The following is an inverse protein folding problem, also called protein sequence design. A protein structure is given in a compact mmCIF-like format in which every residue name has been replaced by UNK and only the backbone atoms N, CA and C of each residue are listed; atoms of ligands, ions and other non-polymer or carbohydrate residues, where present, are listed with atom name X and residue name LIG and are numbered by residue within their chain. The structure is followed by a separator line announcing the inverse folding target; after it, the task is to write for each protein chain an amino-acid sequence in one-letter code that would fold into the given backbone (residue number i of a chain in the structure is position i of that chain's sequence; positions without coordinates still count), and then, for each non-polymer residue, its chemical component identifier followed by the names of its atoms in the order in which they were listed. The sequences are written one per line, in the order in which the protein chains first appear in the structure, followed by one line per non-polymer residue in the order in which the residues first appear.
data_IF_445478796036
#
_entry.id   IF_445478796036
#
_cell.length_a   1.000
_cell.length_b   1.000
_cell.length_c   1.000
_cell.angle_alpha   90.00
_cell.angle_beta   90.00
_cell.angle_gamma   90.00
#
_symmetry.space_group_name_H-M   'P 1'
#
loop_
_entity.id
_entity.type
_entity.pdbx_description
1 polymer ?
#
# COMPACT_ATOMS: atom_id res chain seq x y z
N UNK A 1 31.69 75.10 47.70
CA UNK A 1 31.73 74.49 46.08
C UNK A 1 31.02 74.57 44.84
N UNK A 2 31.14 75.97 44.26
CA UNK A 2 29.75 75.72 42.99
C UNK A 2 28.35 75.87 42.94
N UNK A 3 28.11 77.13 43.16
CA UNK A 3 27.02 78.23 42.97
C UNK A 3 25.76 77.94 41.75
N UNK A 4 24.34 78.41 42.22
CA UNK A 4 23.76 79.67 41.16
C UNK A 4 22.43 78.76 40.73
N UNK A 5 21.10 79.13 41.65
CA UNK A 5 20.31 80.44 40.65
C UNK A 5 19.52 79.83 39.44
N UNK A 6 18.24 80.14 39.73
CA UNK A 6 17.10 81.26 39.69
C UNK A 6 16.22 81.07 38.37
N UNK A 7 15.18 81.33 38.29
CA UNK A 7 14.02 81.32 37.89
C UNK A 7 13.70 81.04 36.22
N UNK A 8 12.21 80.53 36.13
CA UNK A 8 11.20 81.14 34.91
C UNK A 8 11.49 80.70 33.84
N UNK A 9 9.96 80.03 33.26
CA UNK A 9 8.97 79.80 32.47
C UNK A 9 9.55 80.42 31.38
N UNK A 10 9.04 79.51 30.16
CA UNK A 10 8.18 79.96 29.01
C UNK A 10 7.72 78.63 27.98
N UNK A 11 7.03 78.62 27.47
CA UNK A 11 6.06 78.03 26.34
C UNK A 11 6.49 78.32 25.07
N UNK A 12 7.26 77.60 24.43
CA UNK A 12 7.38 78.64 22.91
C UNK A 12 6.31 77.63 22.13
N UNK A 13 5.09 77.99 21.20
CA UNK A 13 5.19 77.59 19.73
C UNK A 13 5.93 78.13 18.84
N UNK A 14 5.76 77.42 17.87
CA UNK A 14 6.30 77.51 16.50
C UNK A 14 5.99 77.16 15.74
N UNK A 15 5.16 78.04 14.54
CA UNK A 15 4.74 78.15 13.21
C UNK A 15 5.80 77.83 12.43
N UNK A 16 5.91 76.53 11.07
CA UNK A 16 6.71 76.45 9.84
C UNK A 16 5.53 77.32 8.91
N UNK A 17 5.25 78.23 8.65
CA UNK A 17 5.29 78.66 7.00
C UNK A 17 6.08 78.14 5.96
N UNK A 18 5.95 77.44 4.86
CA UNK A 18 7.19 76.74 3.92
C UNK A 18 6.44 76.50 2.73
N UNK A 19 6.57 77.99 1.83
CA UNK A 19 6.31 77.61 0.38
C UNK A 19 5.96 76.22 -0.21
N UNK A 20 4.76 76.58 -1.21
CA UNK A 20 4.18 75.92 -2.06
C UNK A 20 5.16 75.98 -3.51
N UNK A 21 5.77 74.96 -3.80
CA UNK A 21 6.16 74.78 -5.09
C UNK A 21 5.82 73.36 -6.04
N UNK A 22 4.96 73.64 -7.02
CA UNK A 22 4.45 73.02 -8.07
C UNK A 22 5.86 72.21 -8.76
N UNK A 23 6.10 71.07 -8.79
CA UNK A 23 6.74 70.14 -9.35
C UNK A 23 5.51 69.69 -9.72
N UNK A 24 5.31 70.10 -11.50
CA UNK A 24 4.43 69.17 -12.32
C UNK A 24 5.37 68.28 -12.97
N UNK A 25 5.58 66.64 -11.98
CA UNK A 25 6.08 65.78 -12.86
C UNK A 25 5.27 64.86 -13.79
N UNK A 26 5.43 64.72 -15.03
CA UNK A 26 4.88 63.86 -15.84
C UNK A 26 5.02 62.94 -15.87
N UNK A 27 4.10 61.91 -15.43
CA UNK A 27 3.55 60.48 -15.42
C UNK A 27 4.13 59.86 -16.58
N UNK A 28 5.02 59.23 -16.63
CA UNK A 28 5.84 58.44 -17.74
C UNK A 28 5.23 57.34 -17.05
N UNK A 29 4.62 56.40 -18.13
CA UNK A 29 3.73 55.47 -17.77
C UNK A 29 4.41 54.31 -16.73
N UNK A 30 4.17 54.20 -15.24
CA UNK A 30 4.42 52.91 -14.38
C UNK A 30 3.73 51.63 -15.33
N UNK A 31 4.40 50.76 -15.75
CA UNK A 31 4.01 49.72 -15.75
C UNK A 31 3.46 48.76 -14.45
N UNK A 32 2.58 48.88 -14.50
CA UNK A 32 1.76 48.01 -12.91
C UNK A 32 2.78 46.18 -13.36
N UNK A 33 4.00 46.47 -12.73
CA UNK A 33 4.73 45.47 -11.80
C UNK A 33 3.40 44.72 -11.55
N UNK A 34 2.66 43.34 -12.04
CA UNK A 34 2.10 42.57 -11.64
C UNK A 34 3.10 41.94 -10.99
N UNK A 35 2.69 41.88 -9.45
CA UNK A 35 3.52 40.78 -8.29
C UNK A 35 2.46 39.62 -9.09
N UNK A 36 3.38 38.21 -8.89
CA UNK A 36 2.94 37.31 -9.08
C UNK A 36 1.84 37.25 -8.26
N UNK A 37 0.64 37.31 -8.36
CA UNK A 37 -0.44 37.15 -7.23
C UNK A 37 -0.13 35.45 -6.62
N UNK A 38 0.25 34.92 -5.72
CA UNK A 38 0.50 33.29 -5.85
C UNK A 38 -0.69 33.10 -6.37
N UNK A 39 -0.63 31.33 -6.87
CA UNK A 39 -1.57 30.84 -7.60
C UNK A 39 -2.43 30.87 -6.35
N UNK A 40 -3.62 30.97 -6.57
CA UNK A 40 -4.67 30.64 -5.34
C UNK A 40 -4.04 29.15 -5.14
N UNK A 41 -4.45 29.10 -4.27
CA UNK A 41 -4.18 27.35 -3.71
C UNK A 41 -5.74 26.96 -3.92
N UNK A 42 -5.73 26.26 -4.78
CA UNK A 42 -7.09 25.82 -5.34
C UNK A 42 -7.21 24.59 -4.48
N UNK A 43 -8.32 24.68 -3.55
CA UNK A 43 -9.18 23.69 -2.52
C UNK A 43 -10.27 22.72 -3.28
N UNK A 44 -10.34 21.43 -2.96
CA UNK A 44 -10.93 20.70 -3.63
C UNK A 44 -12.38 21.08 -3.43
N UNK A 45 -12.77 21.80 -1.84
CA UNK A 45 -14.01 22.07 -1.85
C UNK A 45 -14.31 22.84 -0.27
N UNK A 46 -14.93 24.10 -0.09
CA UNK A 46 -14.54 24.79 0.79
C UNK A 46 -15.78 24.34 2.03
N UNK A 47 -15.99 22.75 2.42
CA UNK A 47 -16.58 22.26 3.39
C UNK A 47 -15.54 21.12 4.08
N UNK A 48 -14.22 21.30 3.43
CA UNK A 48 -13.18 20.69 4.02
C UNK A 48 -12.25 21.34 4.76
N UNK A 49 -12.71 21.62 5.69
CA UNK A 49 -11.36 22.63 6.39
C UNK A 49 -10.06 22.77 6.74
N UNK A 50 -9.70 21.21 6.73
CA UNK A 50 -8.34 21.21 6.71
C UNK A 50 -7.42 20.55 5.57
N UNK A 51 -6.29 20.13 5.13
CA UNK A 51 -5.65 19.72 4.52
C UNK A 51 -4.19 19.43 4.99
N UNK A 52 -3.68 18.03 4.55
CA UNK A 52 -2.35 18.04 4.86
C UNK A 52 -1.83 17.43 3.54
N UNK A 53 -0.63 18.37 3.14
CA UNK A 53 0.45 17.79 1.91
C UNK A 53 0.92 16.46 2.10
N UNK A 54 1.13 15.78 1.25
CA UNK A 54 1.64 14.36 1.14
C UNK A 54 2.78 14.21 0.06
N UNK A 55 4.15 13.95 0.22
CA UNK A 55 5.25 13.95 -0.30
C UNK A 55 5.53 12.99 -0.21
N UNK A 56 5.59 12.01 -1.46
CA UNK A 56 6.19 10.59 -1.71
C UNK A 56 7.57 10.78 -2.36
N UNK A 57 8.12 10.41 -1.43
CA UNK A 57 9.74 10.12 -2.64
C UNK A 57 9.76 9.57 -3.60
N UNK A 58 10.43 10.21 -4.51
CA UNK A 58 10.78 9.52 -5.74
C UNK A 58 11.60 8.43 -5.98
N UNK A 59 12.48 7.68 -4.56
CA UNK A 59 13.23 7.53 -4.06
C UNK A 59 12.66 5.87 -3.84
N UNK A 60 11.42 6.16 -3.75
CA UNK A 60 10.53 4.87 -3.46
C UNK A 60 10.50 3.71 -4.53
N UNK A 61 10.24 4.34 -5.84
CA UNK A 61 10.69 3.41 -6.81
C UNK A 61 11.50 3.65 -7.79
N UNK A 62 12.21 2.35 -8.31
CA UNK A 62 13.47 2.47 -9.19
C UNK A 62 12.87 2.78 -11.01
N UNK A 63 11.36 2.95 -11.26
CA UNK A 63 10.92 3.24 -12.59
C UNK A 63 9.79 3.54 -12.11
N UNK A 64 9.29 5.01 -13.12
CA UNK A 64 7.76 5.07 -13.28
C UNK A 64 6.78 3.82 -13.16
N UNK A 65 5.78 4.14 -12.00
CA UNK A 65 4.63 3.03 -11.76
C UNK A 65 3.63 3.96 -12.66
N UNK A 66 2.78 3.01 -13.20
CA UNK A 66 1.48 3.77 -13.24
C UNK A 66 -0.20 3.04 -12.56
N UNK A 67 -0.81 3.70 -12.10
CA UNK A 67 -2.09 3.21 -11.17
C UNK A 67 -1.61 2.76 -9.67
N UNK A 68 -0.58 2.86 -9.38
CA UNK A 68 -0.03 2.46 -8.08
C UNK A 68 -0.42 2.47 -7.00
N UNK A 69 -1.25 1.59 -6.33
CA UNK A 69 -1.99 1.45 -4.80
C UNK A 69 -0.74 1.96 -3.51
N UNK A 70 -0.30 3.21 -2.91
CA UNK A 70 0.70 3.76 -2.21
C UNK A 70 -0.01 3.14 -1.21
N UNK A 71 0.72 2.73 -0.14
CA UNK A 71 0.54 2.46 1.54
C UNK A 71 0.33 4.47 2.11
N UNK A 72 -0.33 4.85 2.47
CA UNK A 72 -0.52 6.14 3.38
C UNK A 72 -0.41 5.57 4.79
N UNK A 73 0.50 5.29 5.58
CA UNK A 73 0.87 5.11 7.14
C UNK A 73 0.84 5.99 7.64
N UNK A 74 -0.01 6.55 9.03
CA UNK A 74 0.48 7.53 9.38
C UNK A 74 0.45 6.88 11.14
N UNK A 75 1.31 6.94 12.26
CA UNK A 75 1.77 6.38 13.15
C UNK A 75 2.05 7.63 14.33
N UNK A 76 2.15 8.50 13.54
CA UNK A 76 2.58 10.22 14.60
C UNK A 76 1.41 10.26 14.98
N UNK A 77 1.03 10.01 16.40
CA UNK A 77 -0.21 10.28 17.35
C UNK A 77 -0.47 11.66 17.23
N UNK A 78 0.52 12.62 17.17
CA UNK A 78 0.11 14.16 17.31
C UNK A 78 -0.23 14.94 15.98
N UNK A 79 -0.56 13.74 14.62
CA UNK A 79 -0.93 13.83 13.66
C UNK A 79 -2.42 14.72 13.45
N UNK A 80 -2.72 16.06 13.14
CA UNK A 80 -3.65 16.37 13.85
C UNK A 80 -5.25 15.79 13.07
N UNK A 81 -4.82 15.10 11.78
CA UNK A 81 -5.75 14.18 11.13
C UNK A 81 -6.82 13.39 12.71
N UNK A 82 -6.30 13.26 13.26
CA UNK A 82 -6.88 12.22 14.58
C UNK A 82 -7.41 13.14 15.44
N UNK A 83 -7.35 14.46 15.42
CA UNK A 83 -8.42 15.34 15.83
C UNK A 83 -9.64 15.93 15.19
N UNK A 84 -9.71 15.89 14.07
CA UNK A 84 -9.96 16.81 13.19
C UNK A 84 -10.66 16.50 11.68
N UNK A 85 -10.57 15.09 11.96
CA UNK A 85 -11.72 14.08 10.90
C UNK A 85 -12.79 13.10 11.90
N UNK A 86 -13.53 12.80 11.14
CA UNK A 86 -14.56 12.40 11.73
C UNK A 86 -14.04 10.99 12.41
N UNK A 87 -14.90 10.41 12.93
CA UNK A 87 -14.27 9.21 14.56
C UNK A 87 -13.76 8.12 13.49
N UNK A 88 -14.96 7.81 12.78
CA UNK A 88 -14.94 6.74 11.40
C UNK A 88 -13.93 6.59 10.34
N UNK A 89 -13.19 8.50 10.58
CA UNK A 89 -12.57 8.49 8.85
C UNK A 89 -13.08 8.68 7.33
N UNK A 90 -14.55 8.92 7.27
CA UNK A 90 -15.59 8.94 6.49
C UNK A 90 -15.31 9.80 5.52
N UNK A 91 -14.80 11.12 6.11
CA UNK A 91 -14.58 12.74 5.82
C UNK A 91 -12.86 12.60 5.08
N UNK A 92 -12.27 11.41 5.09
CA UNK A 92 -11.15 11.63 4.63
C UNK A 92 -10.70 11.25 2.81
N UNK A 93 -10.15 12.32 2.58
CA UNK A 93 -10.18 12.34 1.13
C UNK A 93 -9.09 12.88 0.43
N UNK A 94 -8.35 12.10 -0.33
CA UNK A 94 -7.09 12.22 -1.42
C UNK A 94 -7.51 13.12 -2.72
N UNK A 95 -6.63 13.96 -3.22
CA UNK A 95 -6.28 14.44 -4.49
C UNK A 95 -5.07 14.83 -4.93
N UNK A 96 -5.06 14.92 -6.33
CA UNK A 96 -3.74 14.88 -7.20
C UNK A 96 -3.04 16.56 -6.41
N UNK A 97 -2.13 16.33 -7.08
CA UNK A 97 -1.25 18.08 -6.67
C UNK A 97 -2.04 19.28 -7.05
N UNK A 98 -2.66 19.27 -7.61
CA UNK A 98 -3.71 20.24 -8.31
C UNK A 98 -4.88 20.44 -6.88
N UNK A 99 -4.94 19.56 -6.33
CA UNK A 99 -5.37 19.99 -4.58
C UNK A 99 -7.12 19.34 -5.43
N UNK A 100 -7.52 19.15 -6.47
CA UNK A 100 -9.08 18.97 -6.98
C UNK A 100 -9.43 17.89 -7.36
N UNK A 101 -8.72 17.15 -8.25
CA UNK A 101 -8.61 16.28 -9.00
C UNK A 101 -8.38 14.48 -7.56
N UNK A 102 -9.56 13.90 -7.36
CA UNK A 102 -9.60 13.08 -6.28
C UNK A 102 -8.92 11.43 -6.66
N UNK A 103 -8.53 11.56 -5.85
CA UNK A 103 -7.52 10.02 -5.78
C UNK A 103 -8.55 8.52 -5.18
N UNK A 104 -8.61 7.46 -5.64
CA UNK A 104 -9.52 6.50 -5.26
C UNK A 104 -8.51 6.32 -4.02
N UNK A 105 -9.03 5.71 -2.71
CA UNK A 105 -8.97 5.43 -1.74
C UNK A 105 -9.46 4.10 -0.81
N UNK A 106 -8.75 3.93 -0.03
CA UNK A 106 -9.43 2.33 1.00
C UNK A 106 -8.54 2.37 2.32
N UNK A 107 -9.30 3.02 3.53
CA UNK A 107 -8.92 2.91 4.29
C UNK A 107 -9.43 1.61 5.48
N UNK A 108 -7.85 0.93 4.87
CA UNK A 108 -7.85 -0.54 5.84
C UNK A 108 -7.61 -0.32 7.51
N UNK A 109 -7.16 0.93 7.73
CA UNK A 109 -7.35 1.12 9.51
C UNK A 109 -7.34 2.40 9.66
N UNK A 110 -8.15 3.03 10.74
CA UNK A 110 -8.73 4.26 11.06
C UNK A 110 -8.83 4.06 12.63
N UNK A 111 -7.97 4.80 13.52
CA UNK A 111 -8.75 4.96 14.86
C UNK A 111 -7.97 6.40 15.55
N UNK A 112 -8.86 7.33 15.63
CA UNK A 112 -8.75 9.12 16.02
C UNK A 112 -8.43 8.79 17.57
N UNK A 113 -8.46 7.98 18.12
CA UNK A 113 -8.52 7.27 19.49
C UNK A 113 -7.72 6.69 19.88
N UNK A 114 -7.79 5.65 19.87
CA UNK A 114 -7.41 4.11 20.57
C UNK A 114 -5.62 4.09 20.07
N UNK A 115 -5.57 3.89 19.05
CA UNK A 115 -3.91 3.79 18.29
C UNK A 115 -3.32 5.25 18.40
N UNK A 116 -4.32 5.56 17.04
CA UNK A 116 -4.23 7.24 16.85
C UNK A 116 -3.42 6.36 15.31
N UNK A 117 -3.97 5.71 14.59
CA UNK A 117 -3.36 5.29 13.44
C UNK A 117 -4.00 5.49 12.38
N UNK A 118 -3.64 5.52 11.34
CA UNK A 118 -3.84 5.44 9.48
C UNK A 118 -3.14 4.70 8.94
N UNK A 119 -4.06 3.68 8.24
CA UNK A 119 -3.64 2.58 7.43
C UNK A 119 -4.63 3.64 6.03
N UNK A 120 -3.88 3.48 4.70
CA UNK A 120 -4.38 4.20 3.52
C UNK A 120 -3.73 3.81 2.27
N UNK A 121 -4.43 2.73 1.12
CA UNK A 121 -4.03 2.76 -0.06
C UNK A 121 -5.08 3.86 -0.83
N UNK A 122 -3.76 4.44 -1.19
CA UNK A 122 -4.46 5.45 -2.48
C UNK A 122 -3.89 5.00 -3.77
N UNK A 123 -4.56 5.31 -4.94
CA UNK A 123 -4.11 5.12 -5.71
C UNK A 123 -3.37 6.41 -6.28
N UNK A 124 -2.49 6.12 -7.05
CA UNK A 124 -1.86 7.34 -7.77
C UNK A 124 -1.24 7.02 -9.02
N UNK A 125 -1.45 7.51 -10.13
CA UNK A 125 -2.12 7.37 -11.55
C UNK A 125 -0.64 7.30 -11.96
N UNK A 126 0.19 8.34 -11.60
CA UNK A 126 1.95 8.26 -12.20
C UNK A 126 2.78 8.41 -10.93
N UNK A 127 3.36 7.50 -10.43
CA UNK A 127 4.23 7.45 -9.58
C UNK A 127 5.38 7.39 -10.02
N UNK A 128 6.16 8.86 -10.10
CA UNK A 128 7.68 8.97 -10.38
C UNK A 128 8.93 8.30 -10.20
N UNK A 129 9.94 8.11 -10.78
CA UNK A 129 11.14 7.67 -10.12
C UNK A 129 11.86 8.67 -10.13
N UNK A 130 11.91 9.82 -10.76
CA UNK A 130 12.78 11.37 -11.41
C UNK A 130 12.54 12.72 -10.35
N UNK A 131 10.75 12.85 -9.84
CA UNK A 131 10.46 13.49 -8.81
C UNK A 131 9.54 12.92 -8.05
N UNK A 132 9.68 13.95 -6.67
CA UNK A 132 8.79 13.67 -5.58
C UNK A 132 7.26 13.90 -6.42
N UNK A 133 6.26 12.64 -5.92
CA UNK A 133 4.84 13.09 -6.02
C UNK A 133 4.64 13.53 -4.97
N UNK A 134 3.48 14.46 -5.05
CA UNK A 134 2.31 15.32 -4.42
C UNK A 134 1.44 15.01 -4.35
N UNK A 135 0.06 15.01 -3.27
CA UNK A 135 -0.98 14.26 -2.81
C UNK A 135 -1.38 15.22 -2.18
N UNK A 136 -2.81 16.07 -1.68
CA UNK A 136 -3.21 16.54 -0.50
C UNK A 136 -4.51 15.49 0.27
N UNK A 137 -4.47 15.27 1.44
CA UNK A 137 -5.12 14.97 2.20
C UNK A 137 -6.31 15.56 3.01
N UNK A 138 -7.26 15.84 2.96
CA UNK A 138 -8.41 16.56 3.08
C UNK A 138 -9.19 15.38 4.08
N UNK A 139 -9.82 16.70 5.15
CA UNK A 139 -10.32 15.88 6.43
C UNK A 139 -11.15 17.56 7.30
N UNK A 140 -12.34 16.99 7.93
CA UNK A 140 -12.93 17.93 8.48
C UNK A 140 -13.90 18.02 8.52
N UNK A 141 -14.61 17.69 7.24
CA UNK A 141 -15.82 17.75 6.81
C UNK A 141 -17.18 16.90 7.66
N UNK A 142 -17.75 16.99 8.77
CA UNK A 142 -18.68 16.29 9.24
C UNK A 142 -19.90 16.34 9.05
N UNK A 143 -20.08 16.53 7.90
CA UNK A 143 -21.23 16.66 6.82
C UNK A 143 -21.46 14.90 5.56
N UNK A 144 -20.27 14.45 5.60
CA UNK A 144 -20.35 13.55 4.47
C UNK A 144 -20.15 12.02 4.78
N UNK A 145 -20.81 11.43 4.40
CA UNK A 145 -20.76 10.16 4.47
C UNK A 145 -19.44 9.49 3.59
N UNK A 146 -18.94 8.37 4.02
CA UNK A 146 -17.88 7.44 3.47
C UNK A 146 -17.41 8.02 2.32
N UNK A 147 -16.01 8.32 1.95
CA UNK A 147 -15.63 8.80 0.76
C UNK A 147 -14.42 8.21 -0.20
N UNK A 148 -14.30 7.22 0.68
CA UNK A 148 -13.71 5.78 -0.31
C UNK A 148 -14.13 5.37 -1.75
N UNK A 149 -13.16 4.91 -2.03
CA UNK A 149 -13.54 4.40 -3.39
C UNK A 149 -12.57 2.94 -3.36
N UNK A 150 -12.82 1.87 -2.40
CA UNK A 150 -12.06 0.67 -2.07
C UNK A 150 -11.89 -0.14 -3.71
N UNK A 151 -12.74 -0.29 -4.22
CA UNK A 151 -12.56 -1.35 -5.54
C UNK A 151 -12.15 -0.38 -6.77
N UNK A 152 -12.02 0.80 -6.63
CA UNK A 152 -11.31 1.66 -7.74
C UNK A 152 -9.57 2.12 -7.51
N UNK A 153 -9.12 1.85 -5.98
CA UNK A 153 -7.84 1.70 -5.49
C UNK A 153 -6.81 0.60 -6.23
N UNK A 154 -7.52 -0.44 -6.57
CA UNK A 154 -6.74 -1.92 -7.13
C UNK A 154 -7.22 -1.36 -8.67
N UNK A 155 -6.53 -1.49 -9.62
CA UNK A 155 -6.71 -1.47 -11.20
C UNK A 155 -7.22 -3.21 -11.67
N UNK A 156 -7.64 -2.90 -12.62
CA UNK A 156 -8.42 -3.75 -13.55
C UNK A 156 -7.32 -4.89 -13.74
N UNK A 157 -6.78 -5.40 -13.61
CA UNK A 157 -5.46 -6.36 -13.28
C UNK A 157 -5.46 -7.44 -12.25
N UNK A 158 -5.42 -6.50 -11.11
CA UNK A 158 -5.77 -7.09 -9.57
C UNK A 158 -7.28 -7.94 -9.60
N UNK A 159 -6.62 -9.46 -9.55
CA UNK A 159 -7.72 -9.81 -9.58
C UNK A 159 -8.30 -10.47 -8.31
N UNK A 160 -7.55 -10.48 -7.49
CA UNK A 160 -7.39 -10.52 -5.66
C UNK A 160 -6.99 -9.30 -4.84
N UNK A 161 -7.15 -8.99 -3.95
CA UNK A 161 -6.87 -8.16 -2.84
C UNK A 161 -7.67 -8.76 -1.46
N UNK A 162 -6.53 -9.45 -1.06
CA UNK A 162 -7.02 -10.00 0.42
C UNK A 162 -6.07 -9.31 1.45
N UNK A 163 -6.63 -8.26 2.22
CA UNK A 163 -5.46 -7.88 3.86
C UNK A 163 -6.12 -8.74 5.02
N UNK A 164 -6.40 -9.26 5.16
CA UNK A 164 -6.68 -10.39 6.39
C UNK A 164 -6.99 -9.73 7.56
N UNK A 165 -7.03 -8.72 7.67
CA UNK A 165 -7.55 -7.61 8.68
C UNK A 165 -8.83 -8.10 9.55
N UNK A 166 -9.98 -8.49 8.70
CA UNK A 166 -11.23 -8.84 9.46
C UNK A 166 -11.08 -9.85 10.35
N UNK A 167 -11.76 -9.15 11.92
CA UNK A 167 -11.66 -10.18 13.38
C UNK A 167 -12.42 -11.33 13.27
N UNK A 168 -13.88 -11.39 12.18
CA UNK A 168 -14.30 -12.20 12.38
C UNK A 168 -15.00 -12.63 11.12
N UNK A 169 -15.71 -13.33 10.81
CA UNK A 169 -16.82 -13.42 9.81
C UNK A 169 -16.06 -13.94 8.48
N UNK A 170 -16.55 -13.42 7.16
CA UNK A 170 -15.85 -13.44 5.59
C UNK A 170 -14.70 -12.16 5.73
N UNK A 171 -13.51 -12.89 5.16
CA UNK A 171 -12.67 -12.22 4.34
C UNK A 171 -12.97 -11.71 3.15
N UNK A 172 -12.74 -10.32 2.81
CA UNK A 172 -13.19 -9.56 1.80
C UNK A 172 -12.41 -8.97 0.87
N UNK A 173 -12.70 -9.95 -0.47
CA UNK A 173 -12.03 -8.72 -1.37
C UNK A 173 -12.12 -7.58 -1.84
N UNK A 174 -11.07 -6.55 -1.67
CA UNK A 174 -11.04 -5.23 -2.12
C UNK A 174 -11.23 -4.72 -3.48
N UNK A 175 -10.77 -6.12 -4.54
CA UNK A 175 -10.99 -5.83 -5.89
C UNK A 175 -12.58 -5.64 -6.63
N UNK A 176 -12.69 -5.17 -7.25
CA UNK A 176 -14.10 -5.33 -7.63
C UNK A 176 -14.57 -6.57 -7.82
N UNK A 177 -13.96 -7.76 -7.88
CA UNK A 177 -14.48 -9.12 -8.14
C UNK A 177 -14.94 -9.92 -7.16
N UNK A 178 -15.18 -9.28 -6.30
CA UNK A 178 -16.23 -10.10 -4.88
C UNK A 178 -15.47 -11.21 -4.99
N UNK A 179 -14.05 -11.73 -4.93
CA UNK A 179 -13.93 -13.07 -4.88
C UNK A 179 -13.36 -12.97 -3.33
N UNK A 180 -14.31 -13.24 -2.25
CA UNK A 180 -14.71 -13.04 -0.72
C UNK A 180 -14.55 -15.02 -0.49
N UNK A 181 -13.65 -14.58 1.02
CA UNK A 181 -13.33 -16.26 1.49
C UNK A 181 -14.67 -16.88 1.53
N UNK A 182 -14.39 -18.33 1.25
CA UNK A 182 -15.45 -19.12 1.14
C UNK A 182 -15.22 -20.18 2.73
N UNK A 183 -14.60 -19.82 3.37
CA UNK A 183 -14.18 -20.91 4.73
C UNK A 183 -12.96 -20.56 5.03
N UNK A 184 -12.85 -20.14 6.71
CA UNK A 184 -11.80 -20.00 7.34
C UNK A 184 -11.63 -20.32 8.55
N UNK A 185 -10.58 -21.20 8.74
CA UNK A 185 -10.04 -22.05 9.92
C UNK A 185 -8.92 -21.45 10.43
N UNK A 186 -8.78 -20.22 11.11
CA UNK A 186 -6.77 -19.72 11.71
C UNK A 186 -7.84 -19.83 13.06
N UNK A 187 -6.00 -19.44 13.48
CA UNK A 187 -5.46 -19.71 14.71
C UNK A 187 -6.10 -17.95 15.46
N UNK A 188 -5.81 -16.99 14.99
CA UNK A 188 -5.96 -15.96 15.34
C UNK A 188 -6.61 -15.25 13.74
N UNK A 189 -7.72 -14.68 13.87
CA UNK A 189 -8.41 -14.09 12.48
C UNK A 189 -8.43 -12.96 12.44
N UNK A 190 -7.53 -11.94 11.88
CA UNK A 190 -6.96 -10.62 11.66
C UNK A 190 -6.58 -9.96 12.93
N UNK A 191 -5.58 -10.04 14.15
CA UNK A 191 -5.37 -9.85 15.25
C UNK A 191 -4.21 -10.96 15.96
N UNK A 192 -4.06 -11.40 14.89
CA UNK A 192 -2.25 -11.26 15.09
C UNK A 192 -1.45 -10.16 14.31
N UNK A 193 -0.17 -9.78 14.85
CA UNK A 193 0.12 -8.79 14.39
C UNK A 193 0.86 -8.93 12.66
N UNK A 194 0.22 -7.76 11.55
CA UNK A 194 0.14 -7.85 10.26
C UNK A 194 1.66 -7.28 10.15
N UNK A 195 1.81 -7.32 8.79
CA UNK A 195 2.92 -6.21 8.33
C UNK A 195 2.28 -5.01 8.16
N UNK A 196 0.65 -5.15 7.62
CA UNK A 196 0.37 -3.94 7.19
C UNK A 196 -1.31 -4.21 8.46
N UNK A 197 -1.54 -3.50 9.22
CA UNK A 197 -2.87 -3.33 9.79
C UNK A 197 -2.22 -4.54 11.02
N UNK A 198 -3.17 -5.71 10.62
CA UNK A 198 -3.47 -7.20 11.08
C UNK A 198 -3.19 -8.62 10.45
N UNK A 199 -3.55 -9.43 10.98
CA UNK A 199 -2.80 -10.80 9.61
C UNK A 199 -3.60 -12.28 10.57
N UNK A 200 -3.66 -13.08 9.71
CA UNK A 200 -4.55 -14.31 10.39
C UNK A 200 -2.99 -15.48 10.73
N UNK A 201 -3.38 -15.55 11.63
CA UNK A 201 -2.37 -16.71 12.22
C UNK A 201 -2.56 -17.85 12.22
N UNK A 202 -1.79 -19.33 11.79
CA UNK A 202 -1.44 -20.38 11.66
C UNK A 202 -0.71 -21.26 12.20
N UNK A 203 -1.24 -22.45 12.86
CA UNK A 203 -0.52 -22.97 13.68
C UNK A 203 0.09 -24.17 12.77
N UNK A 204 0.71 -24.65 12.00
CA UNK A 204 0.95 -26.26 11.56
C UNK A 204 0.09 -27.63 11.28
N UNK A 205 -1.16 -27.44 12.02
CA UNK A 205 -1.77 -28.00 12.79
C UNK A 205 -3.17 -28.28 12.00
N UNK A 206 -3.76 -29.34 11.54
CA UNK A 206 -4.87 -29.48 10.96
C UNK A 206 -6.05 -28.89 10.85
N UNK A 207 -6.72 -28.27 9.39
CA UNK A 207 -7.48 -27.49 9.48
C UNK A 207 -7.14 -25.98 9.42
N UNK A 208 -6.03 -26.03 9.26
CA UNK A 208 -5.56 -24.18 9.22
C UNK A 208 -5.84 -23.47 8.10
N UNK A 209 -6.73 -23.05 7.38
CA UNK A 209 -6.47 -22.18 6.27
C UNK A 209 -7.90 -21.61 5.91
N UNK A 210 -7.71 -20.78 5.28
CA UNK A 210 -8.31 -20.04 4.58
C UNK A 210 -8.81 -20.25 2.97
N UNK A 211 -9.92 -20.74 2.79
CA UNK A 211 -10.47 -21.01 1.11
C UNK A 211 -11.03 -20.04 0.46
N UNK A 212 -10.75 -19.50 -0.87
CA UNK A 212 -11.25 -18.23 -1.67
C UNK A 212 -11.71 -19.42 -2.80
N UNK A 213 -12.27 -18.44 -3.26
CA UNK A 213 -13.64 -18.96 -4.38
C UNK A 213 -12.05 -19.58 -5.93
N UNK A 214 -13.15 -19.73 -6.86
CA UNK A 214 -12.48 -20.11 -7.66
C UNK A 214 -11.97 -19.42 -8.85
N UNK A 215 -10.80 -19.14 -8.74
CA UNK A 215 -10.42 -17.60 -9.49
C UNK A 215 -10.42 -18.33 -11.18
N UNK A 216 -11.68 -18.01 -11.42
CA UNK A 216 -11.29 -18.82 -12.88
C UNK A 216 -10.37 -18.09 -14.27
N UNK A 217 -10.28 -17.06 -13.68
CA UNK A 217 -9.61 -15.62 -14.73
C UNK A 217 -8.18 -16.06 -14.35
N UNK A 218 -7.95 -16.02 -13.04
CA UNK A 218 -6.41 -15.87 -12.54
C UNK A 218 -5.70 -17.06 -12.85
N UNK A 219 -6.72 -18.50 -13.11
CA UNK A 219 -6.44 -19.94 -13.28
C UNK A 219 -6.15 -19.79 -14.93
N UNK A 220 -6.62 -18.94 -15.63
CA UNK A 220 -6.23 -19.40 -17.49
C UNK A 220 -5.05 -18.95 -17.39
N UNK A 221 -4.62 -17.32 -16.92
CA UNK A 221 -3.41 -16.87 -16.68
C UNK A 221 -2.07 -17.30 -16.03
N UNK A 222 -2.42 -19.06 -15.21
CA UNK A 222 -1.51 -19.70 -14.64
C UNK A 222 -1.54 -21.05 -15.50
N UNK A 223 -1.56 -21.50 -16.53
CA UNK A 223 -2.35 -23.05 -16.96
C UNK A 223 -1.65 -23.10 -18.58
N UNK A 224 -0.20 -23.74 -17.93
CA UNK A 224 0.40 -24.65 -20.08
C UNK A 224 -0.74 -25.22 -20.30
N UNK A 225 -1.49 -24.66 -21.34
CA UNK A 225 -2.39 -25.43 -22.18
C UNK A 225 -1.98 -26.42 -22.95
N UNK A 226 -0.77 -25.73 -23.58
CA UNK A 226 -0.19 -25.85 -24.54
C UNK A 226 -0.55 -24.50 -25.91
N UNK A 227 -0.51 -23.83 -25.27
CA UNK A 227 -0.72 -22.13 -26.12
C UNK A 227 -0.27 -21.10 -24.77
N UNK A 228 1.44 -21.31 -25.15
CA UNK A 228 1.79 -20.53 -24.47
C UNK A 228 2.01 -18.95 -24.65
N UNK A 229 1.05 -18.70 -25.11
CA UNK A 229 0.57 -17.24 -25.93
C UNK A 229 -0.29 -15.93 -24.75
N UNK A 230 -0.91 -16.42 -23.87
CA UNK A 230 -1.71 -15.88 -22.61
C UNK A 230 -1.52 -16.22 -21.49
N UNK A 231 -0.49 -17.46 -20.58
CA UNK A 231 -0.27 -18.06 -19.55
C UNK A 231 0.97 -15.81 -18.66
N UNK A 232 0.17 -15.53 -18.17
CA UNK A 232 1.36 -14.76 -17.41
C UNK A 232 0.43 -14.32 -15.70
N UNK A 233 0.97 -14.17 -15.09
CA UNK A 233 0.56 -13.14 -13.48
C UNK A 233 1.41 -13.22 -12.77
N UNK A 234 0.67 -12.64 -11.56
CA UNK A 234 1.79 -11.96 -10.00
C UNK A 234 0.87 -12.83 -9.04
N UNK A 235 1.70 -13.45 -8.11
CA UNK A 235 1.01 -13.36 -6.66
C UNK A 235 2.32 -13.03 -5.74
N UNK A 236 1.75 -11.92 -4.89
CA UNK A 236 2.38 -11.38 -3.86
C UNK A 236 1.80 -11.83 -2.50
N UNK A 237 2.94 -12.27 -1.71
CA UNK A 237 2.05 -12.22 -0.11
C UNK A 237 3.20 -11.76 1.04
N UNK A 238 2.70 -11.37 2.24
CA UNK A 238 3.63 -10.79 3.05
C UNK A 238 3.42 -12.31 4.20
N UNK A 239 4.58 -13.13 4.60
CA UNK A 239 4.41 -14.12 5.72
C UNK A 239 5.77 -14.15 6.28
N UNK A 240 5.28 -14.50 7.83
CA UNK A 240 6.15 -14.29 9.13
C UNK A 240 6.17 -15.46 9.44
N UNK A 241 6.92 -16.99 9.12
CA UNK A 241 6.97 -17.93 9.58
C UNK A 241 7.58 -17.79 10.86
N UNK A 242 7.35 -19.10 11.79
CA UNK A 242 7.86 -19.24 13.05
C UNK A 242 7.80 -20.18 13.00
N UNK A 243 8.70 -20.77 14.11
CA UNK A 243 9.32 -22.47 15.00
C UNK A 243 9.81 -22.71 13.67
N UNK A 244 10.24 -24.75 13.87
CA UNK A 244 10.36 -25.29 12.58
C UNK A 244 9.24 -25.57 11.76
N UNK A 245 9.66 -25.85 10.11
CA UNK A 245 8.29 -26.35 9.50
C UNK A 245 7.89 -27.56 10.42
N UNK A 246 6.93 -27.85 10.09
CA UNK A 246 6.09 -29.16 10.25
C UNK A 246 6.54 -30.35 8.80
N UNK A 247 5.71 -29.30 7.71
CA UNK A 247 6.57 -30.87 6.40
C UNK A 247 6.82 -29.49 5.56
N UNK A 248 6.17 -29.64 4.48
CA UNK A 248 6.54 -28.38 3.30
C UNK A 248 5.09 -27.82 3.32
N UNK A 249 5.25 -26.97 3.91
CA UNK A 249 4.18 -25.86 4.99
C UNK A 249 3.56 -24.98 3.76
N UNK A 250 2.35 -25.22 3.06
CA UNK A 250 2.13 -24.43 2.11
C UNK A 250 1.37 -22.89 2.70
N UNK A 251 1.73 -21.82 2.29
CA UNK A 251 1.40 -20.68 2.43
C UNK A 251 0.55 -19.99 1.47
N UNK A 252 0.51 -20.34 0.55
CA UNK A 252 -0.86 -20.14 -0.41
C UNK A 252 -0.27 -21.18 -1.62
N UNK A 253 -1.45 -21.65 -1.73
CA UNK A 253 -1.63 -23.24 -2.98
C UNK A 253 -2.85 -22.61 -3.77
N UNK A 254 -2.27 -22.44 -5.17
CA UNK A 254 -3.21 -22.74 -6.25
C UNK A 254 -3.48 -24.92 -6.50
N UNK A 255 -4.53 -25.41 -6.12
CA UNK A 255 -4.86 -27.04 -6.20
C UNK A 255 -5.13 -26.96 -7.54
N UNK A 256 -5.40 -28.28 -7.79
CA UNK A 256 -5.90 -28.88 -9.16
C UNK A 256 -7.10 -28.32 -9.34
N UNK A 257 -7.87 -28.40 -10.59
CA UNK A 257 -9.21 -28.37 -11.46
C UNK A 257 -9.26 -29.86 -11.24
N UNK A 258 -10.18 -30.03 -9.88
CA UNK A 258 -10.73 -31.33 -9.75
C UNK A 258 -10.34 -32.29 -9.61
N UNK A 259 -10.67 -33.05 -8.72
CA UNK A 259 -10.33 -34.33 -7.57
C UNK A 259 -9.89 -35.26 -8.28
N UNK A 260 -8.31 -35.60 -8.20
CA UNK A 260 -7.25 -36.46 -8.23
C UNK A 260 -6.13 -36.35 -8.31
N UNK A 261 -5.50 -35.37 -8.87
CA UNK A 261 -4.43 -34.86 -9.87
C UNK A 261 -2.99 -34.27 -8.71
N UNK A 262 -2.04 -34.88 -8.00
CA UNK A 262 -1.19 -33.97 -7.32
C UNK A 262 0.13 -32.64 -7.90
N UNK A 263 -1.04 -31.81 -8.71
CA UNK A 263 -0.84 -30.65 -9.21
C UNK A 263 -0.48 -29.38 -8.33
N UNK A 264 0.36 -28.75 -7.87
CA UNK A 264 0.40 -27.63 -6.82
C UNK A 264 1.43 -26.36 -7.51
N UNK A 265 0.34 -25.22 -7.70
CA UNK A 265 1.03 -24.11 -8.06
C UNK A 265 1.09 -23.69 -6.67
N UNK A 266 2.21 -22.59 -6.34
CA UNK A 266 2.23 -21.57 -5.05
C UNK A 266 3.15 -21.38 -4.56
N UNK A 267 3.37 -20.67 -2.78
CA UNK A 267 4.57 -20.79 -2.47
C UNK A 267 4.48 -21.61 -1.08
N UNK A 268 5.24 -22.27 -0.94
CA UNK A 268 5.27 -23.11 0.44
C UNK A 268 6.60 -23.20 1.42
N UNK A 269 6.91 -22.95 2.31
CA UNK A 269 7.95 -23.18 3.24
C UNK A 269 8.30 -24.40 3.54
N UNK A 270 9.67 -25.09 3.79
CA UNK A 270 9.76 -26.68 3.71
C UNK A 270 11.07 -26.74 3.70
N UNK A 271 11.37 -28.04 4.24
CA UNK A 271 12.52 -29.05 4.18
C UNK A 271 12.88 -29.64 2.52
N UNK A 272 13.30 -29.16 1.33
CA UNK A 272 13.01 -30.03 0.12
C UNK A 272 14.16 -29.67 -0.66
N UNK A 273 14.58 -30.71 -1.42
CA UNK A 273 13.89 -32.55 -0.91
C UNK A 273 14.46 -32.78 -0.14
N UNK A 274 14.03 -33.93 0.62
CA UNK A 274 14.09 -34.54 1.73
C UNK A 274 15.47 -34.77 2.85
N UNK A 275 15.56 -34.03 3.51
CA UNK A 275 16.67 -33.79 4.42
C UNK A 275 18.03 -32.59 3.94
N UNK A 276 17.48 -31.86 3.47
CA UNK A 276 17.66 -30.47 2.31
C UNK A 276 17.73 -29.30 3.43
N UNK A 277 17.33 -27.68 2.97
CA UNK A 277 17.63 -27.05 4.29
C UNK A 277 16.11 -26.73 4.34
N UNK A 278 15.44 -25.65 5.19
CA UNK A 278 14.53 -25.45 5.05
C UNK A 278 14.63 -24.20 4.66
N UNK A 279 13.54 -23.30 3.54
CA UNK A 279 13.38 -22.55 2.69
C UNK A 279 11.99 -22.33 2.13
N UNK A 280 12.04 -21.03 1.38
CA UNK A 280 11.15 -20.66 0.85
C UNK A 280 11.02 -21.13 -0.82
N UNK A 281 10.00 -21.79 -0.84
CA UNK A 281 10.14 -22.43 -2.45
C UNK A 281 8.80 -21.63 -3.27
N UNK A 282 9.23 -21.51 -4.51
CA UNK A 282 8.41 -20.80 -5.32
C UNK A 282 8.20 -22.02 -6.25
N UNK A 283 6.61 -22.61 -6.93
CA UNK A 283 6.80 -23.76 -7.40
C UNK A 283 5.70 -23.83 -8.61
N UNK A 284 5.64 -24.23 -9.92
CA UNK A 284 4.38 -24.81 -11.00
C UNK A 284 4.91 -26.31 -11.36
N UNK A 285 3.67 -26.36 -10.72
CA UNK A 285 3.36 -28.18 -11.78
C UNK A 285 3.15 -29.17 -11.19
N UNK A 286 3.62 -30.61 -11.87
CA UNK A 286 3.40 -32.48 -11.39
C UNK A 286 4.10 -32.68 -9.83
N UNK A 287 3.70 -32.56 -8.95
CA UNK A 287 4.73 -33.00 -7.14
C UNK A 287 5.54 -31.49 -6.83
N UNK A 288 5.55 -31.51 -5.93
CA UNK A 288 6.36 -30.19 -5.86
C UNK A 288 7.67 -30.36 -6.19
N UNK A 289 8.39 -29.89 -7.25
CA UNK A 289 9.29 -29.71 -7.67
C UNK A 289 9.28 -28.64 -7.51
N UNK A 290 10.28 -28.45 -5.80
CA UNK A 290 11.40 -26.54 -6.15
C UNK A 290 11.86 -26.43 -7.54
N UNK A 291 11.27 -25.21 -7.99
CA UNK A 291 11.87 -24.61 -9.12
C UNK A 291 13.10 -23.62 -9.37
N UNK A 292 12.10 -22.96 -7.61
CA UNK A 292 13.01 -21.59 -7.46
C UNK A 292 12.79 -21.54 -5.56
N UNK A 293 13.93 -21.30 -4.95
CA UNK A 293 14.08 -21.44 -3.67
C UNK A 293 14.89 -19.98 -3.52
N UNK A 294 14.87 -19.41 -2.14
CA UNK A 294 15.51 -18.55 -1.30
C UNK A 294 15.20 -18.89 0.03
N UNK A 295 16.81 -18.18 0.27
CA UNK A 295 16.73 -18.56 2.17
C UNK A 295 15.87 -17.22 2.66
N UNK A 296 15.33 -17.44 4.40
CA UNK A 296 14.08 -16.44 4.93
C UNK A 296 15.28 -17.01 6.42
N UNK A 297 14.80 -15.74 7.41
CA UNK A 297 14.69 -15.91 8.45
C UNK A 297 13.52 -16.45 9.31
N UNK A 298 13.34 -17.21 10.79
CA UNK A 298 12.47 -17.05 11.07
C UNK A 298 12.21 -16.02 12.24
N UNK A 299 11.05 -15.56 12.38
CA UNK A 299 10.01 -14.75 13.20
C UNK A 299 10.73 -13.50 12.01
N UNK A 300 11.05 -13.22 10.98
CA UNK A 300 11.03 -11.81 10.25
C UNK A 300 9.59 -12.01 9.65
N UNK A 301 9.22 -10.90 8.97
CA UNK A 301 8.56 -10.38 7.86
C UNK A 301 9.20 -10.62 6.60
N UNK A 302 8.51 -11.67 5.74
CA UNK A 302 9.11 -11.44 4.39
C UNK A 302 8.26 -11.59 3.19
N UNK A 303 8.93 -10.91 2.25
CA UNK A 303 7.55 -10.13 1.56
C UNK A 303 8.05 -11.04 -0.30
N UNK A 304 7.36 -12.29 -0.57
CA UNK A 304 7.54 -12.94 -1.61
C UNK A 304 6.83 -12.32 -2.58
N UNK A 305 7.19 -12.93 -3.72
CA UNK A 305 6.32 -12.81 -4.64
C UNK A 305 6.86 -13.81 -5.98
N UNK A 306 5.54 -14.36 -6.83
CA UNK A 306 5.93 -14.99 -7.87
C UNK A 306 5.55 -14.38 -9.22
N UNK A 307 6.32 -13.96 -10.30
CA UNK A 307 6.10 -13.88 -11.58
C UNK A 307 5.92 -14.96 -12.55
N UNK A 308 4.67 -14.84 -13.29
CA UNK A 308 5.01 -15.73 -14.53
C UNK A 308 4.85 -14.95 -15.66
N UNK A 309 5.22 -15.23 -16.75
CA UNK A 309 5.80 -14.26 -17.99
C UNK A 309 5.04 -14.77 -19.44
N UNK A 310 4.70 -14.02 -19.98
CA UNK A 310 4.46 -14.47 -21.68
C UNK A 310 5.45 -15.32 -22.26
N UNK A 311 6.24 -15.49 -22.11
CA UNK A 311 7.28 -16.29 -22.56
C UNK A 311 7.71 -17.16 -22.18
N UNK A 312 6.68 -17.75 -20.93
CA UNK A 312 6.79 -19.60 -20.12
C UNK A 312 7.66 -19.55 -18.93
N UNK A 313 8.24 -18.01 -18.37
CA UNK A 313 9.27 -18.00 -17.47
C UNK A 313 8.41 -17.82 -16.15
N UNK A 314 8.97 -19.06 -14.75
CA UNK A 314 9.04 -18.33 -13.84
C UNK A 314 9.98 -17.33 -13.19
N UNK A 315 9.71 -16.45 -12.57
CA UNK A 315 10.91 -15.50 -11.82
C UNK A 315 9.98 -15.32 -9.96
N UNK A 316 11.05 -15.82 -9.49
CA UNK A 316 10.94 -15.79 -7.77
C UNK A 316 11.57 -13.95 -7.12
N UNK A 317 10.76 -13.68 -6.53
CA UNK A 317 11.33 -12.48 -5.72
C UNK A 317 11.13 -12.33 -4.05
N UNK A 318 12.37 -12.13 -3.91
CA UNK A 318 11.99 -11.89 -2.01
C UNK A 318 12.44 -10.42 -1.79
N UNK A 319 12.14 -9.63 -0.57
CA UNK A 319 11.44 -8.44 -0.35
C UNK A 319 12.01 -7.75 -1.70
N UNK A 320 11.01 -7.49 -2.66
CA UNK A 320 10.93 -6.79 -4.20
C UNK A 320 12.67 -7.49 -4.93
N UNK A 321 13.10 -8.10 -4.71
CA UNK A 321 14.30 -8.68 -5.23
C UNK A 321 14.33 -9.69 -5.96
N UNK A 322 14.57 -9.99 -7.31
CA UNK A 322 15.01 -11.44 -8.06
C UNK A 322 15.62 -12.28 -7.66
N UNK A 323 15.44 -12.99 -7.00
CA UNK A 323 16.56 -14.57 -6.30
C UNK A 323 16.98 -15.55 -7.67
N UNK A 324 15.45 -15.42 -8.91
CA UNK A 324 15.57 -16.90 -9.54
C UNK A 324 14.99 -16.86 -10.67
N UNK A 325 15.15 -17.38 -11.90
CA UNK A 325 14.36 -17.70 -12.84
C UNK A 325 14.79 -18.91 -13.57
N UNK A 326 13.06 -19.44 -14.19
CA UNK A 326 13.55 -20.60 -14.54
C UNK A 326 12.08 -20.59 -15.89
N UNK A 327 12.50 -21.77 -16.98
CA UNK A 327 10.77 -22.22 -17.30
C UNK A 327 10.45 -22.69 -16.31
N UNK A 328 8.97 -22.31 -16.35
CA UNK A 328 8.16 -23.35 -16.02
C UNK A 328 7.44 -24.66 -16.79
N UNK A 329 6.80 -25.71 -16.21
CA UNK A 329 6.83 -27.07 -16.25
C UNK A 329 5.01 -26.77 -16.04
N UNK A 330 4.21 -27.37 -16.77
CA UNK A 330 3.19 -27.85 -16.16
C UNK A 330 1.89 -27.40 -15.28
N UNK A 331 1.63 -26.07 -15.37
CA UNK A 331 1.23 -25.83 -14.60
C UNK A 331 -0.74 -25.94 -14.74
N UNK A 332 -1.43 -25.58 -13.58
CA UNK A 332 -2.74 -26.43 -13.65
C UNK A 332 -3.70 -25.77 -12.53
N UNK A 333 -4.70 -25.20 -12.72
CA UNK A 333 -5.38 -24.10 -12.06
C UNK A 333 -6.70 -24.64 -11.23
N UNK A 334 -6.93 -24.51 -9.65
CA UNK A 334 -7.99 -24.56 -8.96
C UNK A 334 -8.65 -23.89 -7.70
N UNK A 335 -9.18 -23.69 -6.95
CA UNK A 335 -9.48 -22.94 -5.59
C UNK A 335 -8.11 -22.44 -4.57
N UNK A 336 -7.98 -20.97 -4.64
CA UNK A 336 -6.64 -19.94 -3.73
C UNK A 336 -7.12 -20.69 -2.81
N UNK A 337 -5.72 -21.30 -1.93
CA UNK A 337 -5.83 -21.67 -0.31
C UNK A 337 -4.78 -20.89 0.20
N UNK A 338 -5.26 -20.26 1.26
CA UNK A 338 -3.89 -19.31 2.23
C UNK A 338 -3.84 -20.06 3.62
N UNK A 339 -2.33 -20.56 3.51
CA UNK A 339 -1.98 -21.09 4.99
C UNK A 339 -2.43 -22.93 4.81
N UNK A 340 -2.48 -23.44 3.76
CA UNK A 340 -2.45 -24.81 3.47
C UNK A 340 -2.59 -25.21 1.75
N UNK A 341 -2.11 -26.53 1.36
CA UNK A 341 -2.58 -26.74 0.02
C UNK A 341 -4.03 -27.32 0.10
N UNK A 342 -4.90 -27.52 1.04
CA UNK A 342 -6.01 -28.11 0.80
C UNK A 342 -5.96 -30.10 0.36
N UNK A 343 -4.85 -30.23 0.20
CA UNK A 343 -4.57 -32.00 -0.20
C UNK A 343 -5.45 -33.07 0.54
N UNK A 344 -5.92 -33.60 -0.09
CA UNK A 344 -6.69 -35.27 0.70
C UNK A 344 -5.41 -35.74 0.86
N UNK A 345 -4.36 -36.11 0.37
CA UNK A 345 -3.46 -37.02 0.61
C UNK A 345 -2.49 -37.13 1.49
N UNK A 346 -1.96 -35.50 1.80
CA UNK A 346 -0.91 -34.63 2.60
C UNK A 346 -0.71 -33.18 2.68
N UNK A 347 -1.73 -32.80 3.47
CA UNK A 347 -2.27 -31.28 3.47
C UNK A 347 -1.00 -30.71 4.66
N UNK A 348 -0.15 -29.87 3.93
CA UNK A 348 1.05 -29.18 4.21
C UNK A 348 0.53 -27.66 4.61
N UNK A 349 0.47 -27.27 6.11
CA UNK A 349 -0.03 -26.41 6.45
C UNK A 349 1.03 -25.40 7.26
N UNK A 350 0.49 -23.72 6.97
CA UNK A 350 1.67 -22.96 7.34
C UNK A 350 2.28 -22.62 8.85
N UNK A 351 2.68 -22.22 9.11
CA UNK A 351 2.92 -21.88 10.79
C UNK A 351 3.53 -20.83 11.04
N UNK A 352 2.82 -19.65 11.18
CA UNK A 352 3.74 -18.34 11.25
C UNK A 352 2.13 -17.28 10.77
N UNK A 353 2.07 -16.45 10.38
CA UNK A 353 1.28 -15.55 10.48
C UNK A 353 1.51 -15.21 8.49
N UNK A 354 0.05 -14.91 7.98
CA UNK A 354 0.22 -14.14 6.77
C UNK A 354 -0.52 -13.21 6.50
N UNK A 355 -0.47 -12.69 5.45
CA UNK A 355 -0.74 -11.09 5.26
C UNK A 355 -0.72 -10.48 4.17
N UNK A 356 -1.51 -9.44 3.56
CA UNK A 356 -1.43 -8.89 2.46
C UNK A 356 -1.10 -9.86 0.45
N UNK A 357 -2.12 -10.60 0.83
CA UNK A 357 -2.44 -11.77 -0.23
C UNK A 357 -2.68 -11.03 -1.88
N UNK A 358 -1.76 -10.77 -2.90
CA UNK A 358 -2.40 -10.26 -3.80
C UNK A 358 -2.40 -10.80 -5.21
N UNK A 359 -2.83 -11.06 -6.02
CA UNK A 359 -2.84 -11.54 -7.39
C UNK A 359 -3.14 -10.60 -8.44
N UNK A 360 -2.82 -10.38 -9.75
CA UNK A 360 -2.60 -10.20 -10.95
C UNK A 360 -2.52 -10.72 -12.12
N UNK A 361 -3.73 -10.73 -13.22
CA UNK A 361 -3.39 -11.23 -14.32
C UNK A 361 -2.81 -10.70 -15.35
N UNK A 362 -1.45 -9.80 -14.40
CA UNK A 362 -0.74 -9.31 -15.20
C UNK A 362 0.89 -9.76 -14.85
N UNK A 363 1.54 -9.63 -15.77
CA UNK A 363 3.49 -10.07 -14.71
C UNK A 363 3.24 -9.12 -14.69
N UNK A 364 3.55 -8.25 -13.45
CA UNK A 364 3.95 -7.07 -12.42
C UNK A 364 5.43 -7.23 -12.74
N UNK A 365 6.39 -5.96 -13.13
CA UNK A 365 7.87 -5.45 -12.96
C UNK A 365 8.11 -6.21 -11.91
N UNK A 366 9.97 -6.10 -12.04
CA UNK A 366 10.64 -6.53 -10.35
C UNK A 366 10.76 -5.09 -9.81
N UNK A 367 10.32 -3.80 -10.68
CA UNK A 367 10.32 -2.59 -10.19
C UNK A 367 9.10 -2.49 -9.46
N UNK A 368 8.20 -2.77 -10.17
CA UNK A 368 6.76 -3.08 -9.59
C UNK A 368 6.87 -3.64 -7.78
N UNK A 369 7.46 -4.67 -8.17
CA UNK A 369 7.34 -5.72 -6.65
C UNK A 369 8.26 -5.08 -5.93
N UNK A 370 9.39 -4.75 -6.57
CA UNK A 370 10.27 -3.38 -5.26
C UNK A 370 9.92 -2.11 -4.56
N UNK A 371 9.08 -1.58 -5.51
CA UNK A 371 8.03 -0.71 -5.09
C UNK A 371 6.90 -0.94 -4.20
N UNK A 372 6.27 -1.90 -3.94
CA UNK A 372 5.24 -2.58 -3.28
C UNK A 372 6.32 -2.50 -1.48
N UNK A 373 7.97 -3.56 -1.87
CA UNK A 373 8.30 -3.84 -0.96
C UNK A 373 8.86 -2.77 -0.10
N UNK A 374 9.13 -1.81 -0.87
CA UNK A 374 9.21 -0.80 -0.11
C UNK A 374 8.72 0.43 0.64
N UNK A 375 7.44 0.70 -0.04
CA UNK A 375 6.46 1.53 0.18
C UNK A 375 5.58 0.55 1.79
N UNK A 376 5.42 -0.95 1.64
CA UNK A 376 4.74 -1.56 2.21
C UNK A 376 6.17 -2.40 3.72
N UNK A 377 7.09 -2.17 3.05
CA UNK A 377 8.14 -2.33 4.53
C UNK A 377 8.69 -1.15 5.22
N UNK A 378 8.90 -0.15 5.39
CA UNK A 378 8.64 0.89 5.69
C UNK A 378 8.50 2.23 5.09
N UNK A 379 6.71 2.38 5.31
CA UNK A 379 6.39 3.55 4.33
C UNK A 379 6.55 5.35 4.77
N UNK A 380 7.33 5.09 5.84
CA UNK A 380 8.00 6.12 7.12
C UNK A 380 8.75 6.88 6.10
N UNK A 381 9.51 5.88 5.64
CA UNK A 381 11.29 6.08 5.15
C UNK A 381 10.82 7.04 3.12
N UNK A 382 9.54 6.94 2.84
CA UNK A 382 9.65 7.56 1.74
C UNK A 382 8.08 8.48 1.81
N UNK A 383 7.54 8.73 2.80
CA UNK A 383 6.44 9.77 3.32
C UNK A 383 6.69 10.47 4.22
N UNK A 384 6.80 11.68 3.93
CA UNK A 384 6.70 13.16 4.42
C UNK A 384 5.64 14.12 4.12
N UNK A 385 4.71 14.50 5.27
CA UNK A 385 3.90 15.45 5.54
C UNK A 385 4.05 17.01 6.12
N UNK A 386 3.41 17.64 5.67
CA UNK A 386 3.47 18.69 5.65
C UNK A 386 2.46 19.39 7.22
N UNK A 387 2.81 20.80 7.38
CA UNK A 387 2.18 21.12 8.16
C UNK A 387 0.80 21.43 7.71
N UNK A 388 -0.42 21.05 8.60
CA UNK A 388 -1.83 21.26 8.29
C UNK A 388 -2.42 22.52 7.69
N UNK A 389 -3.13 22.47 6.66
CA UNK A 389 -3.52 24.06 6.20
C UNK A 389 -4.92 24.35 6.53
N UNK A 390 -5.31 25.02 6.85
CA UNK A 390 -6.53 25.77 6.85
C UNK A 390 -7.68 26.62 5.71
N UNK A 391 -8.91 26.14 5.03
CA UNK A 391 -9.26 26.47 4.27
C UNK A 391 -9.52 28.58 4.70
#
# INVERSE_FOLDING_TARGET
MYTKDVKREKAIKILLTGLLFCFVFTFQGCSSAKWPVPSERVWYDGSWLYRQQITISSSMAPSDQSDFPVLIKITNQNNPVFANAQSNGDDILFTSSDGTTRLDHEIEYYSSLATKELDAWVRIPSLSSSSDTVIYMYYSNSSVSNQENVAGVWDSNFTLVQHLQETSGTHLDSTSNNNDSISIDVTAQGTATGQINGADEFVGASLNDVTLPMLRNLIDNFMTDGDATDDHGTIEVWMYPTGSPESNDNVVALPPAWSDNWQQGGVFRGIYPIGGNDRIWVVSGWSPKAILSTDYNVDEWVYIAWVYTDDGVLHGYKNGIEFGSTSAVEATAGYLHIGSTNSWAAPGYFTGNIDELRTSDIARSGDWLLTSFNNQSNPAGFLTFAAEEVY
#
